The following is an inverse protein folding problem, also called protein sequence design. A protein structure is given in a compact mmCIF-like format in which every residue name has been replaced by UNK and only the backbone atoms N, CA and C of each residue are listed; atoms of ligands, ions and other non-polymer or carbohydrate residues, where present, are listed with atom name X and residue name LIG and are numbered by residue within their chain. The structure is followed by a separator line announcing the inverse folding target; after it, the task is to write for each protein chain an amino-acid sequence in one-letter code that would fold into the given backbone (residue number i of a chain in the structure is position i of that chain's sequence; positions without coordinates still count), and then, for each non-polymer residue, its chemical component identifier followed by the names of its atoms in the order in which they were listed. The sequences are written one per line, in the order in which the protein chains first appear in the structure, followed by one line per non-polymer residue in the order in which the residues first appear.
data_IF_651232735316
#
_entry.id   IF_651232735316
#
_cell.length_a   1.000
_cell.length_b   1.000
_cell.length_c   1.000
_cell.angle_alpha   90.00
_cell.angle_beta   90.00
_cell.angle_gamma   90.00
#
_symmetry.space_group_name_H-M   'P 1'
#
loop_
_entity.id
_entity.type
_entity.pdbx_description
1 polymer ?
#
# COMPACT_ATOMS: atom_id res chain seq x y z
N UNK A 1 1.91 -5.00 -7.00
CA UNK A 1 1.06 -5.38 -5.84
C UNK A 1 -0.36 -5.47 -6.41
N UNK A 2 -0.70 -6.53 -5.72
CA UNK A 2 -2.19 -5.96 -5.34
C UNK A 2 -2.90 -5.36 -4.16
N UNK A 3 -3.80 -4.51 -4.26
CA UNK A 3 -4.27 -3.40 -3.34
C UNK A 3 -5.62 -3.63 -2.70
N UNK A 4 -5.93 -3.93 -1.51
CA UNK A 4 -7.38 -4.46 -1.07
C UNK A 4 -7.76 -2.94 0.09
N UNK A 5 -8.96 -3.49 0.09
CA UNK A 5 -9.94 -2.47 1.30
C UNK A 5 -10.08 -3.32 2.38
N UNK A 6 -10.69 -2.68 3.55
CA UNK A 6 -10.93 -3.03 4.86
C UNK A 6 -11.38 -4.50 4.99
N UNK A 7 -11.90 -5.27 4.22
CA UNK A 7 -12.64 -6.52 3.45
C UNK A 7 -11.70 -7.37 3.25
N UNK A 8 -10.06 -6.98 2.99
CA UNK A 8 -9.40 -8.20 1.93
C UNK A 8 -10.07 -8.38 0.76
N UNK A 9 -10.46 -7.18 0.12
CA UNK A 9 -11.08 -7.32 -1.57
C UNK A 9 -10.14 -6.76 -2.23
N UNK A 10 -10.19 -7.42 -3.31
CA UNK A 10 -9.17 -6.86 -4.07
C UNK A 10 -9.64 -5.13 -4.95
N UNK A 11 -8.92 -4.23 -4.94
CA UNK A 11 -9.86 -3.05 -5.48
C UNK A 11 -8.71 -2.37 -6.71
N UNK A 12 -8.56 -1.64 -8.03
CA UNK A 12 -8.68 -1.62 -8.35
C UNK A 12 -7.91 -0.13 -8.37
N UNK A 13 -7.05 0.46 -8.86
CA UNK A 13 -5.87 1.51 -8.82
C UNK A 13 -6.69 2.47 -9.50
N UNK A 14 -6.11 3.52 -9.66
CA UNK A 14 -6.94 4.44 -10.29
C UNK A 14 -5.98 5.07 -11.28
N UNK A 15 -5.44 4.66 -12.76
CA UNK A 15 -3.92 5.11 -13.11
C UNK A 15 -3.67 7.07 -12.69
N UNK A 16 -4.46 7.62 -13.26
CA UNK A 16 -4.18 9.00 -12.78
C UNK A 16 -4.20 9.61 -11.32
N UNK A 17 -3.98 8.47 -10.44
CA UNK A 17 -3.63 8.75 -8.82
C UNK A 17 -2.36 8.48 -9.02
N UNK A 18 -1.05 9.13 -8.12
CA UNK A 18 0.38 8.65 -8.01
C UNK A 18 0.65 9.14 -6.60
N UNK A 19 1.09 8.27 -6.04
CA UNK A 19 2.01 8.05 -4.74
C UNK A 19 3.12 8.71 -4.85
N UNK A 20 3.49 9.93 -4.72
CA UNK A 20 3.92 10.92 -4.48
C UNK A 20 5.00 10.68 -3.06
N UNK A 21 4.44 10.16 -2.31
CA UNK A 21 4.85 10.20 -0.71
C UNK A 21 4.75 8.79 0.11
N UNK A 22 4.98 8.36 0.59
CA UNK A 22 5.01 7.14 1.25
C UNK A 22 3.53 7.34 2.74
N UNK A 23 2.82 6.17 2.66
CA UNK A 23 1.66 6.61 3.51
C UNK A 23 2.52 6.72 4.54
N UNK A 24 1.83 7.30 5.74
CA UNK A 24 2.26 7.08 6.75
C UNK A 24 2.08 6.18 7.75
N UNK A 25 0.99 5.53 7.68
CA UNK A 25 0.05 4.60 8.49
C UNK A 25 0.42 3.41 7.59
N UNK A 26 0.64 2.10 8.18
CA UNK A 26 1.22 0.96 7.83
C UNK A 26 0.59 -0.32 9.53
N UNK A 27 0.31 -1.63 9.11
CA UNK A 27 0.10 -2.77 9.35
C UNK A 27 1.04 -3.44 9.41
N UNK A 28 1.33 -4.62 9.96
CA UNK A 28 2.41 -5.73 9.69
C UNK A 28 1.75 -6.56 9.62
N UNK A 29 1.13 -7.77 8.34
CA UNK A 29 0.54 -7.88 7.61
C UNK A 29 1.07 -10.09 8.15
N UNK A 30 2.18 -9.97 9.09
CA UNK A 30 2.79 -11.73 8.77
C UNK A 30 3.37 -11.77 8.46
N UNK A 31 3.97 -12.87 8.30
CA UNK A 31 4.76 -13.83 7.25
C UNK A 31 5.63 -12.67 6.54
N UNK A 32 6.43 -11.49 6.82
CA UNK A 32 7.58 -10.63 6.77
C UNK A 32 6.80 -9.57 5.22
N UNK A 33 5.33 -9.41 5.68
CA UNK A 33 4.92 -8.47 4.82
C UNK A 33 4.22 -7.07 5.77
N UNK A 34 4.71 -6.07 5.00
CA UNK A 34 4.09 -4.70 5.46
C UNK A 34 3.00 -4.11 4.33
N UNK A 35 2.15 -3.56 5.44
CA UNK A 35 0.96 -3.26 4.63
C UNK A 35 0.66 -1.76 5.13
N UNK A 36 1.13 -0.60 3.76
CA UNK A 36 0.78 0.53 4.31
C UNK A 36 -0.41 0.80 3.95
N UNK A 37 -0.95 1.71 4.93
CA UNK A 37 -2.49 2.08 4.54
C UNK A 37 -2.83 3.66 3.74
N UNK A 38 -3.24 3.16 2.53
CA UNK A 38 -3.57 4.74 1.53
C UNK A 38 -5.51 4.94 1.90
N UNK A 39 -5.65 6.25 2.37
CA UNK A 39 -6.81 6.79 2.68
C UNK A 39 -7.77 6.63 1.56
N UNK A 40 -9.06 7.67 1.52
CA UNK A 40 -10.39 7.25 0.66
C UNK A 40 -9.63 8.07 -0.39
N UNK A 41 -9.78 7.55 -2.06
CA UNK A 41 -9.23 8.79 -2.63
C UNK A 41 -7.86 9.46 -3.12
N UNK A 42 -7.02 8.21 -2.16
CA UNK A 42 -5.64 8.45 -2.51
C UNK A 42 -5.01 7.64 -4.15
N UNK A 43 -5.51 6.24 -3.51
CA UNK A 43 -5.23 5.42 -4.46
C UNK A 43 -6.27 4.85 -5.43
N UNK A 44 -6.82 4.85 -4.90
CA UNK A 44 -8.76 4.21 -5.70
C UNK A 44 -9.95 5.24 -5.44
N UNK A 45 -10.79 4.73 -6.11
CA UNK A 45 -12.37 5.11 -5.98
C UNK A 45 -12.97 4.51 -4.61
N UNK A 46 -11.97 3.89 -4.10
CA UNK A 46 -12.68 3.19 -2.47
C UNK A 46 -12.90 4.12 -1.57
N UNK A 47 -14.75 4.19 -0.50
CA UNK A 47 -14.67 5.35 0.16
C UNK A 47 -14.22 4.41 1.44
N UNK A 48 -13.84 3.78 1.46
CA UNK A 48 -13.08 3.23 2.81
C UNK A 48 -11.59 2.98 2.65
N UNK A 49 -10.34 2.91 3.31
CA UNK A 49 -9.10 2.65 3.61
C UNK A 49 -8.73 1.69 2.52
N UNK A 50 -8.01 1.55 1.57
CA UNK A 50 -7.13 0.55 1.16
C UNK A 50 -5.48 0.28 2.01
N UNK A 51 -5.20 -1.00 1.52
CA UNK A 51 -3.65 -1.35 1.87
C UNK A 51 -3.08 -2.17 0.45
N UNK A 52 -1.82 -1.90 0.32
CA UNK A 52 -0.91 -2.76 -0.64
C UNK A 52 -0.27 -3.93 0.43
N UNK A 53 0.04 -5.02 0.37
CA UNK A 53 0.62 -6.21 0.38
C UNK A 53 2.32 -5.93 -0.03
N UNK A 54 3.17 -5.62 0.83
CA UNK A 54 4.59 -5.54 -0.02
C UNK A 54 5.46 -6.27 0.90
N UNK A 55 6.11 -6.99 0.58
CA UNK A 55 7.23 -7.90 0.82
C UNK A 55 8.30 -7.38 1.20
N UNK A 56 8.89 -7.22 3.07
CA UNK A 56 9.69 -6.73 3.39
C UNK A 56 10.92 -6.53 2.86
N UNK A 57 11.45 -7.64 2.04
CA UNK A 57 12.39 -7.61 1.21
C UNK A 57 13.10 -6.85 0.22
N UNK A 58 11.66 -6.30 -0.36
CA UNK A 58 11.27 -5.19 -1.04
C UNK A 58 11.64 -3.77 -0.91
N UNK A 59 11.05 -3.66 1.00
CA UNK A 59 10.79 -2.46 1.50
C UNK A 59 12.34 -2.12 1.64
N UNK A 60 13.36 -3.01 2.29
CA UNK A 60 14.72 -3.07 2.57
C UNK A 60 15.53 -3.09 1.39
N UNK A 61 15.37 -3.64 -0.05
CA UNK A 61 16.17 -2.62 -1.32
C UNK A 61 16.18 -1.47 -1.09
N UNK A 62 14.57 -1.15 -1.41
CA UNK A 62 14.13 0.69 -1.57
C UNK A 62 14.45 1.63 -0.73
N UNK A 63 14.71 0.85 0.56
CA UNK A 63 15.80 1.63 1.33
C UNK A 63 17.38 1.70 1.06
N UNK A 64 17.54 0.74 1.07
CA UNK A 64 19.05 0.72 0.55
C UNK A 64 19.76 1.25 -0.77
N UNK A 65 18.39 1.55 -1.55
CA UNK A 65 18.88 1.92 -3.19
C UNK A 65 18.77 3.60 -2.70
N UNK A 66 17.53 4.40 -1.69
CA UNK A 66 17.38 5.61 -1.66
C UNK A 66 18.39 6.26 -0.65
N UNK A 67 19.75 5.51 0.14
CA UNK A 67 20.63 6.09 0.48
C UNK A 67 21.83 6.32 -0.56
#
# INVERSE_FOLDING_TARGET
GHLYNEYGRNTPIQPEKSVRQLPTDYFLGGRGFVCPIFQPGELTASTGPTYVLLDAGIVEYFNRKNK
#
